data_IF_042308491712
#
_entry.id   IF_042308491712
#
_cell.length_a   1.000
_cell.length_b   1.000
_cell.length_c   1.000
_cell.angle_alpha   90.00
_cell.angle_beta   90.00
_cell.angle_gamma   90.00
#
_symmetry.space_group_name_H-M   'P 1'
#
loop_
_entity.id
_entity.type
_entity.pdbx_description
1 polymer ?
#
# COMPACT_ATOMS: atom_id res chain seq x y z
N UNK A 1 6.79 23.80 -19.71
CA UNK A 1 5.07 24.59 -19.49
C UNK A 1 4.09 23.96 -18.76
N UNK A 2 3.46 22.87 -19.96
CA UNK A 2 2.50 21.95 -19.07
C UNK A 2 2.81 21.30 -18.18
N UNK A 3 3.65 20.34 -17.95
CA UNK A 3 4.30 19.66 -16.70
C UNK A 3 4.32 20.11 -15.40
N UNK A 4 5.08 21.61 -15.43
CA UNK A 4 5.32 22.55 -13.97
C UNK A 4 4.03 23.62 -14.07
N UNK A 5 4.01 24.46 -15.35
CA UNK A 5 2.83 25.52 -15.26
C UNK A 5 1.15 24.69 -14.62
N UNK A 6 0.54 24.02 -15.28
CA UNK A 6 -0.72 23.37 -15.94
C UNK A 6 -0.83 22.81 -14.88
N UNK A 7 -0.14 21.50 -14.55
CA UNK A 7 0.03 20.27 -13.41
C UNK A 7 0.49 20.67 -12.67
N UNK A 8 2.17 21.44 -12.85
CA UNK A 8 2.42 21.44 -11.45
C UNK A 8 2.48 21.71 -9.89
N UNK A 9 0.75 22.59 -10.06
CA UNK A 9 0.44 22.63 -8.30
C UNK A 9 -0.87 21.69 -8.34
N UNK A 10 -0.82 21.03 -8.76
CA UNK A 10 -1.70 19.38 -8.33
C UNK A 10 -0.80 18.60 -7.87
N UNK A 11 0.97 17.92 -8.23
CA UNK A 11 1.44 17.35 -8.09
C UNK A 11 2.64 17.49 -6.75
N UNK A 12 2.51 17.04 -5.54
CA UNK A 12 3.34 17.19 -4.53
C UNK A 12 4.58 16.14 -4.52
N UNK A 13 4.43 15.10 -4.77
CA UNK A 13 6.07 14.58 -4.79
C UNK A 13 6.73 15.06 -6.08
N UNK A 14 8.15 15.20 -5.74
CA UNK A 14 9.28 15.44 -6.75
C UNK A 14 9.05 14.11 -7.86
N UNK A 15 9.35 13.26 -7.73
CA UNK A 15 9.46 12.20 -8.15
C UNK A 15 8.36 12.21 -9.43
N UNK A 16 7.04 12.89 -9.15
CA UNK A 16 5.97 12.63 -9.91
C UNK A 16 5.79 13.87 -10.71
N UNK A 17 6.50 15.14 -10.34
CA UNK A 17 7.06 15.99 -10.92
C UNK A 17 7.56 15.35 -12.43
N UNK A 18 9.09 14.51 -11.88
CA UNK A 18 9.82 14.11 -13.20
C UNK A 18 9.28 12.99 -14.03
N UNK A 19 8.38 12.46 -13.55
CA UNK A 19 7.89 11.93 -14.35
C UNK A 19 6.84 12.33 -15.27
N UNK A 20 6.58 13.42 -15.03
CA UNK A 20 5.51 14.10 -15.74
C UNK A 20 6.42 14.77 -16.53
N UNK A 21 7.18 15.51 -16.17
CA UNK A 21 8.36 16.33 -17.17
C UNK A 21 8.34 15.23 -18.06
N UNK A 22 9.24 14.10 -17.83
CA UNK A 22 9.07 12.84 -19.06
C UNK A 22 8.23 12.11 -20.14
N UNK A 23 7.02 12.26 -19.72
CA UNK A 23 5.88 12.18 -20.52
C UNK A 23 5.40 12.91 -21.21
N UNK A 24 5.52 14.47 -21.00
CA UNK A 24 5.19 15.65 -21.64
C UNK A 24 7.03 15.65 -22.45
N UNK A 25 7.73 15.43 -22.38
CA UNK A 25 8.87 15.69 -23.35
C UNK A 25 9.25 14.47 -24.81
N UNK A 26 8.36 12.98 -23.92
CA UNK A 26 8.04 12.10 -25.34
C UNK A 26 7.16 12.03 -26.07
N UNK A 27 5.72 12.78 -25.06
CA UNK A 27 4.24 12.94 -26.32
C UNK A 27 5.02 13.90 -27.37
N UNK A 28 5.57 15.27 -26.72
CA UNK A 28 5.48 16.66 -27.05
C UNK A 28 6.58 16.50 -27.95
N UNK A 29 7.19 15.29 -28.74
CA UNK A 29 8.84 15.62 -29.80
C UNK A 29 8.15 16.03 -31.15
N UNK A 30 9.03 16.52 -31.43
CA UNK A 30 9.16 16.39 -33.21
C UNK A 30 8.28 15.31 -34.01
N UNK A 31 8.93 14.14 -33.37
CA UNK A 31 8.81 12.53 -33.53
C UNK A 31 6.89 12.30 -33.64
N UNK A 32 6.24 12.90 -32.98
CA UNK A 32 4.65 12.70 -32.74
C UNK A 32 4.49 12.78 -34.53
N UNK A 33 4.78 14.41 -35.16
CA UNK A 33 4.44 14.49 -36.40
C UNK A 33 4.81 13.05 -37.34
N UNK A 34 5.25 12.20 -37.04
CA UNK A 34 5.98 11.32 -37.91
C UNK A 34 5.03 10.63 -38.35
N UNK A 35 4.91 10.16 -40.36
CA UNK A 35 3.74 8.90 -40.44
C UNK A 35 4.06 7.98 -39.79
N UNK A 36 5.38 7.63 -39.17
CA UNK A 36 5.62 6.22 -38.60
C UNK A 36 5.20 6.01 -36.63
N UNK A 37 4.68 7.31 -36.36
CA UNK A 37 4.07 7.75 -34.98
C UNK A 37 3.18 6.77 -34.52
N UNK A 38 3.56 6.05 -33.34
CA UNK A 38 2.30 5.05 -32.88
C UNK A 38 2.89 5.49 -31.31
N UNK A 39 2.02 5.49 -30.06
CA UNK A 39 1.87 5.80 -28.63
C UNK A 39 2.18 4.10 -28.24
N UNK A 40 1.42 2.99 -29.09
CA UNK A 40 1.88 1.82 -28.58
C UNK A 40 1.21 1.02 -29.46
N UNK A 41 1.42 -0.16 -29.67
CA UNK A 41 1.11 -1.38 -30.86
C UNK A 41 -0.47 -1.03 -31.06
N UNK A 42 -0.89 -0.81 -32.14
CA UNK A 42 -2.52 -0.33 -32.35
C UNK A 42 -2.86 1.23 -32.14
N UNK A 43 -2.52 1.83 -31.38
CA UNK A 43 -2.17 3.13 -31.05
C UNK A 43 -1.77 4.15 -31.98
N UNK A 44 -2.17 4.46 -32.76
CA UNK A 44 -1.58 5.23 -34.55
C UNK A 44 -2.76 6.28 -33.97
N UNK A 45 -2.13 7.57 -34.27
CA UNK A 45 -2.70 9.21 -34.75
C UNK A 45 -3.35 8.91 -35.58
N UNK A 46 -4.89 8.86 -35.85
CA UNK A 46 -5.59 9.51 -37.45
C UNK A 46 -5.06 10.26 -38.01
N UNK A 47 -4.11 9.87 -39.60
CA UNK A 47 -3.65 10.82 -40.37
C UNK A 47 -4.92 11.80 -40.71
N UNK A 48 -4.30 13.06 -40.61
CA UNK A 48 -4.72 14.23 -41.22
C UNK A 48 -6.61 14.44 -41.00
N UNK A 49 -7.43 13.58 -40.06
CA UNK A 49 -8.47 13.73 -39.68
C UNK A 49 -8.73 15.53 -39.42
N UNK A 50 -9.15 16.62 -39.85
CA UNK A 50 -10.08 17.70 -39.54
C UNK A 50 -11.18 17.94 -39.37
N UNK A 51 -11.99 17.05 -39.28
CA UNK A 51 -13.44 16.61 -38.27
C UNK A 51 -13.25 15.90 -37.32
N UNK A 52 -13.98 16.35 -36.39
CA UNK A 52 -13.93 15.41 -35.01
C UNK A 52 -15.44 14.47 -35.10
N UNK A 53 -16.08 14.30 -35.71
CA UNK A 53 -16.54 12.62 -36.09
C UNK A 53 -15.53 11.78 -36.48
N UNK A 54 -14.94 12.34 -37.40
CA UNK A 54 -13.87 11.26 -38.16
C UNK A 54 -13.20 10.58 -37.04
N UNK A 55 -12.46 11.38 -35.83
CA UNK A 55 -11.27 11.22 -34.44
C UNK A 55 -12.20 10.30 -33.54
N UNK A 56 -13.53 11.01 -33.42
CA UNK A 56 -14.09 10.01 -32.67
C UNK A 56 -14.54 8.50 -32.93
N UNK A 57 -14.43 8.13 -34.41
CA UNK A 57 -14.81 6.97 -35.06
C UNK A 57 -13.45 5.96 -34.57
N UNK A 58 -12.70 7.08 -34.55
CA UNK A 58 -11.51 6.58 -35.00
C UNK A 58 -10.96 6.00 -33.31
N UNK A 59 -11.15 6.40 -32.12
CA UNK A 59 -11.37 6.08 -31.22
C UNK A 59 -12.15 4.97 -30.60
N UNK A 60 -13.67 4.99 -31.23
CA UNK A 60 -14.78 4.31 -31.16
C UNK A 60 -13.64 2.69 -31.29
N UNK A 61 -12.92 2.86 -32.23
CA UNK A 61 -12.24 1.68 -33.54
C UNK A 61 -11.46 0.72 -32.21
N UNK A 62 -10.67 1.72 -31.00
CA UNK A 62 -10.21 1.04 -30.19
C UNK A 62 -10.32 -0.32 -29.68
N UNK A 63 -9.43 -1.03 -28.73
CA UNK A 63 -9.58 -1.90 -27.82
C UNK A 63 -10.49 -1.76 -26.62
N UNK A 64 -11.67 -1.82 -26.14
CA UNK A 64 -12.37 -1.56 -25.10
C UNK A 64 -11.29 -1.70 -23.81
N UNK A 65 -10.32 -2.70 -23.93
CA UNK A 65 -9.26 -3.57 -22.77
C UNK A 65 -7.88 -3.30 -23.00
N UNK A 66 -7.80 -2.39 -22.37
CA UNK A 66 -6.61 -1.04 -22.66
C UNK A 66 -5.18 -2.50 -21.86
N UNK A 67 -4.07 -2.71 -22.58
CA UNK A 67 -3.36 -3.88 -21.81
C UNK A 67 -2.36 -2.90 -21.00
N UNK A 68 -1.37 -2.76 -19.66
CA UNK A 68 -0.79 -2.00 -18.63
C UNK A 68 0.28 -1.26 -19.65
N UNK A 69 0.75 -2.03 -20.89
CA UNK A 69 1.56 -1.60 -21.23
C UNK A 69 1.52 -0.52 -22.13
N UNK A 70 0.18 0.22 -22.36
CA UNK A 70 -0.11 1.22 -23.15
C UNK A 70 0.24 2.48 -22.11
N UNK A 71 0.15 2.54 -21.07
CA UNK A 71 0.44 3.44 -20.43
C UNK A 71 2.35 3.51 -19.99
N UNK A 72 2.87 2.73 -20.83
CA UNK A 72 4.50 2.39 -20.30
C UNK A 72 4.38 1.63 -19.27
N UNK A 73 3.53 1.09 -17.96
CA UNK A 73 3.57 0.40 -17.02
C UNK A 73 4.33 -1.28 -17.79
N UNK A 74 5.04 -2.25 -16.46
CA UNK A 74 5.02 -3.40 -16.54
C UNK A 74 3.54 -4.27 -16.69
N UNK A 75 3.67 -5.47 -17.60
CA UNK A 75 2.38 -6.37 -17.34
C UNK A 75 2.04 -6.54 -15.78
N UNK A 76 3.16 -7.01 -15.24
CA UNK A 76 2.86 -7.22 -13.74
C UNK A 76 2.06 -6.36 -13.09
N UNK A 77 1.69 -5.02 -13.49
CA UNK A 77 0.53 -4.23 -12.59
C UNK A 77 -0.45 -4.99 -13.09
N UNK A 78 -0.94 -5.54 -14.13
CA UNK A 78 -2.49 -5.62 -14.39
C UNK A 78 -2.68 -7.37 -13.09
N UNK A 79 -1.89 -7.62 -12.66
CA UNK A 79 -1.69 -9.23 -11.74
C UNK A 79 -1.96 -7.95 -10.19
N UNK A 80 -1.39 -7.12 -9.94
CA UNK A 80 -1.51 -6.50 -8.70
C UNK A 80 -2.58 -5.63 -9.13
N UNK A 81 -3.27 -5.18 -9.75
CA UNK A 81 -4.46 -4.01 -10.12
C UNK A 81 -5.75 -5.64 -9.63
N UNK A 82 -5.22 -6.95 -10.24
CA UNK A 82 -6.65 -8.00 -10.29
C UNK A 82 -6.40 -8.24 -8.69
N UNK A 83 -5.48 -8.84 -7.97
CA UNK A 83 -5.18 -9.00 -6.63
C UNK A 83 -6.07 -8.05 -6.07
N UNK A 84 -5.49 -6.69 -6.15
CA UNK A 84 -6.47 -5.86 -5.18
C UNK A 84 -7.61 -5.72 -5.30
N UNK A 85 -8.29 -5.57 -6.41
CA UNK A 85 -9.73 -5.92 -6.56
C UNK A 85 -10.16 -7.14 -5.93
N UNK A 86 -9.44 -8.31 -6.63
CA UNK A 86 -10.06 -9.26 -5.62
C UNK A 86 -10.29 -9.18 -4.05
N UNK A 87 -9.05 -8.55 -3.51
CA UNK A 87 -8.86 -8.55 -2.47
C UNK A 87 -9.70 -7.50 -1.73
N UNK A 88 -10.56 -6.50 -2.06
CA UNK A 88 -11.49 -5.48 -1.82
C UNK A 88 -12.89 -6.21 -2.26
N UNK A 89 -12.86 -6.85 -3.06
CA UNK A 89 -14.73 -7.44 -3.39
C UNK A 89 -14.55 -8.44 -1.86
N UNK A 90 -13.47 -9.22 -1.69
CA UNK A 90 -13.91 -10.37 -0.73
C UNK A 90 -13.68 -9.77 0.76
N UNK A 91 -13.08 -8.63 1.35
CA UNK A 91 -13.09 -7.84 2.43
C UNK A 91 -14.82 -7.40 2.06
N UNK A 92 -15.33 -6.41 1.18
CA UNK A 92 -16.77 -6.06 0.91
C UNK A 92 -17.62 -7.65 1.57
N UNK A 93 -17.45 -8.45 0.87
CA UNK A 93 -18.18 -9.86 1.02
C UNK A 93 -17.95 -10.52 2.56
N UNK A 94 -16.82 -10.40 3.18
CA UNK A 94 -17.13 -10.68 4.76
C UNK A 94 -17.65 -9.79 5.87
N UNK A 95 -17.87 -8.02 5.10
CA UNK A 95 -18.38 -6.63 5.96
C UNK A 95 -19.60 -6.75 5.55
N UNK A 96 -20.19 -7.94 4.48
CA UNK A 96 -22.00 -7.97 4.09
C UNK A 96 -22.01 -9.10 4.59
N UNK A 97 -21.32 -10.30 5.33
CA UNK A 97 -22.06 -11.28 6.11
C UNK A 97 -22.24 -11.05 7.25
N UNK A 98 -23.48 -11.20 7.78
CA UNK A 98 -24.06 -11.69 9.15
C UNK A 98 -22.94 -12.30 10.05
N UNK A 99 -22.69 -11.10 11.27
CA UNK A 99 -21.59 -11.54 12.07
C UNK A 99 -22.20 -12.75 13.22
N UNK A 100 -23.45 -13.19 13.09
CA UNK A 100 -24.24 -13.42 14.05
C UNK A 100 -25.04 -14.44 13.76
N UNK A 101 -24.38 -15.86 12.73
CA UNK A 101 -25.01 -17.13 12.11
C UNK A 101 -23.82 -18.15 12.60
N UNK A 102 -23.36 -18.43 13.73
CA UNK A 102 -22.43 -19.54 13.63
C UNK A 102 -22.20 -19.84 14.96
N UNK A 103 -23.38 -20.54 15.75
CA UNK A 103 -23.44 -21.69 16.66
C UNK A 103 -22.83 -22.64 16.65
N UNK A 104 -20.61 -22.87 15.69
CA UNK A 104 -20.75 -23.96 15.88
C UNK A 104 -19.48 -24.11 16.18
N UNK A 105 -19.57 -25.04 17.08
CA UNK A 105 -18.73 -25.99 18.07
C UNK A 105 -17.01 -25.46 17.77
N UNK A 106 -16.60 -24.77 17.04
CA UNK A 106 -15.54 -24.35 16.51
C UNK A 106 -14.51 -23.23 17.50
N UNK A 107 -13.01 -23.14 17.58
CA UNK A 107 -11.95 -22.48 18.14
C UNK A 107 -13.10 -20.89 18.14
N UNK A 108 -13.16 -20.07 19.52
CA UNK A 108 -14.32 -18.94 19.12
C UNK A 108 -12.60 -17.97 18.58
N UNK A 109 -13.49 -16.94 17.96
CA UNK A 109 -12.64 -15.56 17.62
C UNK A 109 -11.79 -15.44 18.65
N UNK A 110 -12.04 -15.39 19.61
CA UNK A 110 -11.97 -15.01 20.97
C UNK A 110 -10.58 -15.62 21.18
N UNK A 111 -10.99 -17.21 21.72
CA UNK A 111 -9.70 -17.89 21.77
C UNK A 111 -8.61 -17.64 20.70
N UNK A 112 -8.97 -17.68 19.72
CA UNK A 112 -8.09 -17.59 18.58
C UNK A 112 -7.16 -16.51 18.89
N UNK A 113 -7.97 -15.47 18.65
CA UNK A 113 -7.05 -14.45 18.84
C UNK A 113 -6.01 -14.30 20.82
N UNK A 114 -6.14 -14.95 21.40
CA UNK A 114 -6.29 -15.06 22.84
C UNK A 114 -4.26 -16.22 22.80
N UNK A 115 -4.41 -16.94 21.80
CA UNK A 115 -3.37 -18.08 21.15
C UNK A 115 -2.39 -17.04 20.53
N UNK A 116 -2.94 -16.86 19.27
CA UNK A 116 -2.22 -15.59 18.81
C UNK A 116 -1.44 -14.45 19.55
N UNK A 117 -2.35 -13.89 20.45
CA UNK A 117 -1.24 -13.00 21.22
C UNK A 117 -0.50 -14.04 22.58
N UNK A 118 -0.97 -14.64 22.29
CA UNK A 118 0.40 -15.67 23.65
C UNK A 118 1.82 -16.47 22.62
N UNK A 119 0.90 -16.43 21.49
CA UNK A 119 2.37 -16.41 20.83
C UNK A 119 2.99 -15.58 20.22
N UNK A 120 2.63 -14.55 20.08
CA UNK A 120 3.38 -12.97 19.87
C UNK A 120 4.12 -12.67 21.08
N UNK A 121 3.80 -13.21 22.07
CA UNK A 121 4.07 -12.38 23.73
C UNK A 121 5.48 -13.03 23.84
N UNK A 122 5.44 -14.71 23.86
CA UNK A 122 6.65 -15.47 23.71
C UNK A 122 7.57 -14.97 22.61
N UNK A 123 7.42 -14.38 21.49
CA UNK A 123 8.45 -14.45 20.55
C UNK A 123 9.07 -12.80 20.77
N UNK A 124 8.43 -12.18 21.82
CA UNK A 124 9.10 -10.73 22.44
C UNK A 124 10.69 -10.63 22.62
N UNK A 125 11.74 -10.00 22.14
CA UNK A 125 12.54 -10.12 23.21
C UNK A 125 12.40 -9.86 24.89
N UNK A 126 13.66 -10.04 25.63
CA UNK A 126 12.97 -9.82 27.02
C UNK A 126 13.22 -7.85 27.22
N UNK A 127 12.64 -7.83 28.32
CA UNK A 127 12.24 -6.26 28.61
C UNK A 127 13.95 -5.52 28.98
N UNK A 128 13.52 -4.23 28.04
CA UNK A 128 14.63 -3.20 28.26
C UNK A 128 15.30 -2.97 29.69
N UNK A 129 16.38 -3.23 30.24
CA UNK A 129 17.05 -3.06 31.06
C UNK A 129 18.11 -1.95 30.47
N UNK A 130 18.04 -0.51 31.08
CA UNK A 130 18.88 0.80 30.59
C UNK A 130 20.02 1.04 31.01
N UNK A 131 20.96 -0.08 31.70
CA UNK A 131 22.19 -0.13 32.29
C UNK A 131 22.94 -1.12 31.35
N UNK A 132 22.29 -2.18 30.46
CA UNK A 132 22.98 -2.99 29.98
C UNK A 132 22.80 -2.61 28.41
N UNK A 133 22.23 -1.73 27.94
CA UNK A 133 22.15 -1.05 26.72
C UNK A 133 23.28 -0.14 26.29
N UNK A 134 23.36 0.41 27.61
CA UNK A 134 24.33 1.54 27.20
C UNK A 134 25.99 1.21 27.13
N UNK A 135 26.05 -0.04 27.74
CA UNK A 135 27.10 -0.70 27.84
C UNK A 135 27.90 -1.22 26.87
N UNK A 136 26.84 -1.59 26.07
CA UNK A 136 26.95 -2.45 24.73
C UNK A 136 27.05 -1.09 23.72
N UNK A 137 26.55 -0.37 23.93
CA UNK A 137 26.15 1.34 22.52
C UNK A 137 27.69 1.75 22.57
N UNK A 138 28.53 1.71 23.53
CA UNK A 138 29.56 2.52 23.95
C UNK A 138 30.88 2.00 23.00
N UNK A 139 30.97 1.08 22.44
CA UNK A 139 31.94 0.75 21.29
C UNK A 139 31.38 1.08 19.92
N UNK A 140 30.70 1.06 19.38
CA UNK A 140 30.03 1.58 18.13
C UNK A 140 29.93 3.13 17.65
N UNK A 141 30.89 3.42 16.83
CA UNK A 141 30.90 4.98 16.53
C UNK A 141 30.03 5.20 15.29
N UNK A 142 28.56 4.99 16.06
CA UNK A 142 27.34 5.09 15.00
C UNK A 142 26.46 5.32 15.89
N UNK A 143 26.44 6.34 17.25
CA UNK A 143 26.24 6.78 18.01
C UNK A 143 24.88 7.38 18.19
N UNK A 144 24.02 8.09 17.27
CA UNK A 144 22.92 8.72 17.73
C UNK A 144 21.80 9.00 16.61
N UNK A 145 21.77 8.43 15.34
CA UNK A 145 20.74 7.48 14.67
C UNK A 145 20.31 5.88 15.21
N UNK A 146 20.93 5.30 15.54
CA UNK A 146 20.86 4.25 16.47
C UNK A 146 20.58 4.25 17.78
N UNK A 147 20.59 5.38 18.91
CA UNK A 147 20.26 5.40 20.01
C UNK A 147 18.45 5.83 19.52
N UNK A 148 18.59 6.81 18.72
CA UNK A 148 16.67 7.58 18.80
C UNK A 148 16.10 6.16 18.24
N UNK A 149 16.75 5.69 17.60
CA UNK A 149 15.82 4.68 16.39
C UNK A 149 15.49 2.89 17.51
N UNK A 150 16.86 3.13 18.33
CA UNK A 150 16.82 1.99 19.75
C UNK A 150 15.73 2.49 20.15
N UNK A 151 15.80 3.57 21.29
CA UNK A 151 15.00 3.76 22.19
C UNK A 151 13.26 4.19 21.42
N UNK A 152 13.20 4.49 20.96
CA UNK A 152 11.58 4.49 20.02
C UNK A 152 11.69 2.94 20.26
N UNK A 153 12.13 1.81 19.32
CA UNK A 153 11.67 0.82 19.60
C UNK A 153 12.06 0.16 20.53
N UNK A 154 12.34 -0.10 21.68
CA UNK A 154 12.30 0.09 22.87
C UNK A 154 11.66 0.71 23.95
N UNK A 155 11.06 1.75 24.03
CA UNK A 155 9.51 2.27 24.48
C UNK A 155 8.33 1.82 23.86
N UNK A 156 8.41 1.28 22.50
CA UNK A 156 7.50 0.97 21.63
C UNK A 156 7.26 -0.51 22.10
N UNK A 157 8.46 -1.38 22.47
CA UNK A 157 8.01 -2.89 22.85
C UNK A 157 7.72 -3.12 24.39
N UNK A 158 8.37 -2.15 25.40
CA UNK A 158 7.94 -1.67 26.39
C UNK A 158 6.88 -1.59 26.53
N UNK A 159 5.93 -0.45 25.89
CA UNK A 159 4.44 0.15 25.63
C UNK A 159 3.76 -1.04 25.20
N UNK A 160 4.33 -2.09 24.31
CA UNK A 160 3.17 -2.85 23.85
C UNK A 160 3.52 -4.45 25.14
N UNK A 161 4.41 -4.73 26.08
CA UNK A 161 4.07 -5.50 26.93
C UNK A 161 3.06 -5.31 27.52
N UNK A 162 3.35 -4.02 28.64
CA UNK A 162 2.35 -3.26 29.55
C UNK A 162 0.74 -3.47 28.68
N UNK A 163 0.56 -2.97 27.62
CA UNK A 163 -0.45 -3.00 27.00
C UNK A 163 -1.13 -4.59 26.51
N UNK A 164 -0.39 -5.21 26.41
CA UNK A 164 -0.82 -6.47 26.10
C UNK A 164 -1.18 -7.61 27.39
N UNK A 165 0.21 -7.30 28.29
CA UNK A 165 -0.77 -7.67 30.31
C UNK A 165 -1.44 -6.88 30.05
N UNK A 166 -2.08 -5.60 30.28
CA UNK A 166 -3.10 -4.89 30.82
C UNK A 166 -4.38 -5.36 30.41
N UNK A 167 -4.31 -5.76 28.71
CA UNK A 167 -5.80 -6.42 28.24
C UNK A 167 -5.79 -7.78 28.32
N UNK A 168 -4.25 -8.83 28.75
CA UNK A 168 -4.63 -9.72 29.49
C UNK A 168 -5.60 -9.65 30.55
N UNK A 169 -5.20 -9.24 31.68
CA UNK A 169 -6.08 -9.17 33.36
C UNK A 169 -6.94 -8.38 33.22
N UNK A 170 -7.84 -7.62 32.07
CA UNK A 170 -8.63 -6.77 31.42
C UNK A 170 -9.65 -7.82 31.25
N UNK A 171 -9.25 -8.80 30.34
CA UNK A 171 -10.03 -9.84 29.43
C UNK A 171 -10.16 -11.09 30.62
N UNK A 172 -9.34 -11.11 31.54
CA UNK A 172 -9.59 -11.95 32.37
C UNK A 172 -10.39 -11.54 33.97
N UNK A 173 -10.55 -10.19 34.07
CA UNK A 173 -11.58 -9.28 34.54
C UNK A 173 -12.41 -9.74 34.45
N UNK A 174 -12.94 -9.08 33.36
CA UNK A 174 -13.97 -9.55 32.22
C UNK A 174 -14.64 -10.81 32.09
N UNK A 175 -14.10 -11.79 32.31
CA UNK A 175 -14.55 -13.20 32.33
C UNK A 175 -14.95 -13.63 34.20
N UNK A 176 -13.96 -12.97 34.58
CA UNK A 176 -14.26 -13.24 36.08
C UNK A 176 -16.15 -12.40 36.80
N UNK A 177 -15.88 -11.26 36.18
CA UNK A 177 -16.82 -10.45 37.04
C UNK A 177 -18.11 -10.75 35.93
N UNK A 178 -18.23 -11.30 34.76
CA UNK A 178 -19.38 -11.83 33.72
C UNK A 178 -20.36 -12.71 34.09
N UNK A 179 -20.11 -13.54 35.17
CA UNK A 179 -20.42 -14.41 35.91
C UNK A 179 -21.20 -13.92 37.16
N UNK A 180 -21.93 -12.90 37.13
CA UNK A 180 -22.90 -12.30 38.03
C UNK A 180 -24.15 -11.76 37.54
#
# INVERSE_FOLDING_TARGET
>A
MLGEVQYGGRVTDDLDKHLLNTFAQVWFSENLFGANFCFYKGYVLPEKSTSVPEILQHVEGLPGVDSPEVFGLHPNADITYQTNLANQTLSTIINIQPKDSGGGAGETRESSVQRLAGEMLEKLPPDYVPHEVRSLLRGRNYARCTWASAEFVDILSGLFHKTMSLEQQWALLFILEGHI
#
